data_IF_721074071583
#
_entry.id   IF_721074071583
#
_cell.length_a   1.000
_cell.length_b   1.000
_cell.length_c   1.000
_cell.angle_alpha   90.00
_cell.angle_beta   90.00
_cell.angle_gamma   90.00
#
_symmetry.space_group_name_H-M   'P 1'
#
loop_
_entity.id
_entity.type
_entity.pdbx_description
1 polymer ?
#
# COMPACT_ATOMS: atom_id res chain seq x y z
N UNK A 1 3.70 -54.09 5.27
CA UNK A 1 2.43 -53.31 5.90
C UNK A 1 2.36 -53.35 6.82
N UNK A 2 2.56 -51.70 7.26
CA UNK A 2 2.34 -50.42 6.52
C UNK A 2 3.04 -49.29 7.76
N UNK A 3 4.02 -48.45 6.58
CA UNK A 3 4.40 -47.22 7.71
C UNK A 3 3.77 -46.11 7.90
N UNK A 4 3.63 -45.38 8.93
CA UNK A 4 3.21 -44.17 9.65
C UNK A 4 4.44 -43.22 9.89
N UNK A 5 4.99 -42.76 9.16
CA UNK A 5 5.55 -41.21 9.35
C UNK A 5 4.45 -40.55 9.71
N UNK A 6 4.33 -39.58 10.34
CA UNK A 6 3.08 -38.83 10.66
C UNK A 6 3.77 -37.62 10.24
N UNK A 7 4.46 -37.25 9.31
CA UNK A 7 4.68 -35.87 8.39
C UNK A 7 4.07 -34.90 9.29
N UNK A 8 4.77 -34.07 10.05
CA UNK A 8 3.61 -32.67 10.35
C UNK A 8 4.07 -31.86 9.27
N UNK A 9 3.16 -31.57 7.85
CA UNK A 9 2.76 -30.32 6.71
C UNK A 9 2.95 -29.43 8.04
N UNK A 10 3.81 -28.80 7.82
CA UNK A 10 3.25 -27.39 8.28
C UNK A 10 3.17 -26.39 7.41
N UNK A 11 1.67 -26.31 7.47
CA UNK A 11 0.69 -25.81 6.84
C UNK A 11 1.18 -24.27 6.63
N UNK A 12 1.74 -24.07 5.53
CA UNK A 12 1.83 -22.97 4.63
C UNK A 12 0.74 -22.27 4.89
N UNK A 13 1.08 -21.02 5.82
CA UNK A 13 -0.01 -19.95 5.83
C UNK A 13 -0.21 -19.29 4.81
N UNK A 14 -1.29 -19.47 4.42
CA UNK A 14 -2.32 -18.42 3.37
C UNK A 14 -1.98 -17.27 3.81
N UNK A 15 -0.62 -16.20 3.60
CA UNK A 15 -0.75 -14.96 3.47
C UNK A 15 -2.00 -14.60 2.44
N UNK A 16 -3.29 -14.56 3.47
CA UNK A 16 -4.66 -14.58 2.26
C UNK A 16 -4.22 -13.36 1.11
N UNK A 17 -4.76 -13.27 0.37
CA UNK A 17 -4.59 -12.27 -1.05
C UNK A 17 -5.79 -11.13 -0.62
N UNK A 18 -5.64 -10.12 0.17
CA UNK A 18 -6.61 -8.78 -0.04
C UNK A 18 -6.79 -8.57 -1.18
N UNK A 19 -7.49 -8.10 -1.94
CA UNK A 19 -8.39 -7.53 -3.24
C UNK A 19 -9.09 -6.65 -2.40
N UNK A 20 -8.34 -5.34 -2.51
CA UNK A 20 -9.45 -4.43 -2.33
C UNK A 20 -9.73 -4.06 -3.92
N UNK A 21 -10.91 -4.18 -4.46
CA UNK A 21 -11.84 -3.71 -5.55
C UNK A 21 -11.67 -2.15 -5.57
N UNK A 22 -10.56 -1.24 -6.06
CA UNK A 22 -11.16 0.18 -6.55
C UNK A 22 -11.91 0.07 -7.64
N UNK A 23 -13.29 1.08 -7.90
CA UNK A 23 -14.36 0.76 -8.28
C UNK A 23 -13.77 2.30 -9.65
N UNK A 24 -12.81 1.80 -10.33
CA UNK A 24 -12.52 2.64 -11.84
C UNK A 24 -11.74 4.03 -11.03
N UNK A 25 -10.83 4.26 -10.03
CA UNK A 25 -10.48 5.11 -9.92
C UNK A 25 -9.96 6.28 -11.37
N UNK A 26 -9.50 5.23 -12.45
CA UNK A 26 -9.03 5.66 -13.57
C UNK A 26 -9.40 5.04 -14.52
N UNK A 27 -10.64 4.93 -15.03
CA UNK A 27 -11.42 4.95 -16.39
C UNK A 27 -11.33 6.25 -17.03
N UNK A 28 -10.50 5.92 -18.14
CA UNK A 28 -10.60 7.04 -18.96
C UNK A 28 -8.58 7.15 -18.77
N UNK A 29 -8.31 6.78 -17.79
CA UNK A 29 -6.80 7.56 -17.87
C UNK A 29 -5.88 6.08 -18.59
N UNK A 30 -5.17 5.95 -19.74
CA UNK A 30 -4.62 5.01 -20.34
C UNK A 30 -2.98 4.85 -19.64
N UNK A 31 -2.62 5.84 -18.98
CA UNK A 31 -1.06 6.05 -18.76
C UNK A 31 -0.38 5.78 -17.23
N UNK A 32 -2.27 5.68 -16.07
CA UNK A 32 -1.49 6.52 -14.45
C UNK A 32 -1.01 4.64 -13.77
N UNK A 33 0.21 4.60 -13.76
CA UNK A 33 0.12 3.23 -12.86
C UNK A 33 -0.24 3.19 -11.45
N UNK A 34 -0.26 1.93 -10.57
CA UNK A 34 -0.12 2.10 -9.00
C UNK A 34 0.69 0.97 -8.34
N UNK A 35 1.20 1.09 -7.93
CA UNK A 35 2.11 -0.09 -7.07
C UNK A 35 2.26 0.16 -5.77
N UNK A 36 1.80 -0.88 -5.03
CA UNK A 36 1.88 -0.72 -3.28
C UNK A 36 2.60 -2.46 -2.33
N UNK A 37 3.90 -1.50 -1.53
CA UNK A 37 4.42 -2.48 -1.17
C UNK A 37 4.32 -2.62 0.20
N UNK A 38 4.07 -3.51 0.50
CA UNK A 38 3.66 -4.48 1.82
C UNK A 38 4.93 -5.19 2.12
N UNK A 39 5.87 -4.62 3.32
CA UNK A 39 7.34 -4.80 3.96
C UNK A 39 6.80 -6.41 4.98
N UNK A 40 7.44 -7.10 4.97
CA UNK A 40 7.60 -8.26 5.68
C UNK A 40 7.86 -7.93 6.86
N UNK A 41 7.10 -8.52 7.78
CA UNK A 41 6.95 -7.86 9.44
C UNK A 41 6.66 -8.99 10.28
N UNK A 42 7.35 -9.30 11.50
CA UNK A 42 7.13 -10.08 11.98
C UNK A 42 5.53 -9.64 12.42
N UNK A 43 5.19 -10.92 13.49
CA UNK A 43 4.10 -10.91 14.02
C UNK A 43 4.15 -9.69 15.67
N UNK A 44 2.93 -9.32 15.86
CA UNK A 44 3.29 -7.95 16.69
C UNK A 44 4.45 -7.13 16.97
N UNK A 45 5.10 -6.79 15.72
CA UNK A 45 6.09 -5.33 15.50
C UNK A 45 4.88 -4.47 15.27
N UNK A 46 5.51 -3.20 15.00
CA UNK A 46 4.70 -1.72 15.16
C UNK A 46 4.50 -2.10 13.55
N UNK A 47 3.60 -1.70 13.01
CA UNK A 47 3.37 -1.52 11.44
C UNK A 47 3.88 -0.79 10.63
N UNK A 48 4.67 -1.01 9.74
CA UNK A 48 5.42 0.39 8.88
C UNK A 48 4.50 0.44 8.02
N UNK A 49 5.48 1.47 7.86
CA UNK A 49 4.39 2.50 6.86
C UNK A 49 4.59 1.40 5.27
N UNK A 50 3.54 1.96 4.85
CA UNK A 50 3.14 1.21 3.60
C UNK A 50 3.18 2.20 2.24
N UNK A 51 4.09 2.13 1.40
CA UNK A 51 4.59 2.99 0.23
C UNK A 51 3.48 2.86 -0.67
N UNK A 52 3.04 4.30 -1.47
CA UNK A 52 2.32 4.20 -2.84
C UNK A 52 2.72 5.16 -3.34
N UNK A 53 3.01 4.28 -4.55
CA UNK A 53 3.71 4.87 -5.78
C UNK A 53 3.29 4.99 -7.15
N UNK A 54 3.09 6.34 -7.52
CA UNK A 54 2.18 6.36 -8.53
C UNK A 54 2.98 7.14 -9.65
N UNK A 55 2.47 6.23 -10.94
CA UNK A 55 3.24 6.40 -12.24
C UNK A 55 3.09 6.85 -13.34
N UNK A 56 2.90 7.77 -13.99
CA UNK A 56 2.42 8.33 -14.74
C UNK A 56 2.70 9.84 -15.91
N UNK A 57 1.92 10.20 -17.20
CA UNK A 57 2.56 11.29 -17.48
C UNK A 57 2.53 12.42 -17.01
N UNK A 58 3.45 13.65 -17.18
CA UNK A 58 3.78 14.55 -16.34
C UNK A 58 2.31 15.41 -15.74
N UNK A 59 1.39 16.13 -16.83
CA UNK A 59 0.38 16.96 -16.38
C UNK A 59 -0.10 16.25 -15.47
N UNK A 60 -0.91 14.99 -15.50
CA UNK A 60 -1.81 14.36 -14.65
C UNK A 60 -1.50 13.80 -13.91
N UNK A 61 0.45 13.72 -13.60
CA UNK A 61 0.87 13.39 -11.83
C UNK A 61 1.12 14.70 -11.11
N UNK A 62 1.18 15.37 -11.82
CA UNK A 62 1.08 17.63 -11.07
C UNK A 62 -0.25 17.45 -10.57
N UNK A 63 -0.96 17.21 -11.02
CA UNK A 63 -2.44 17.39 -10.23
C UNK A 63 -2.93 16.38 -9.67
N UNK A 64 -2.23 15.40 -9.67
CA UNK A 64 -2.69 14.26 -8.70
C UNK A 64 -1.94 14.54 -7.49
N UNK A 65 -0.45 14.82 -6.95
CA UNK A 65 0.63 15.56 -6.02
C UNK A 65 -0.29 16.04 -5.41
N UNK A 66 -1.11 17.41 -5.73
CA UNK A 66 -1.55 18.28 -5.14
C UNK A 66 -2.60 17.80 -4.76
N UNK A 67 -3.56 16.59 -5.11
CA UNK A 67 -4.73 15.71 -4.81
C UNK A 67 -4.19 15.08 -3.35
N UNK A 68 -3.18 14.69 -3.33
CA UNK A 68 -2.14 13.78 -2.40
C UNK A 68 -1.54 14.39 -1.35
N UNK A 69 -1.22 16.01 -1.69
CA UNK A 69 -1.07 16.91 -0.68
C UNK A 69 -2.15 17.59 0.24
N UNK A 70 -3.24 17.43 -0.29
CA UNK A 70 -4.84 17.85 0.66
C UNK A 70 -4.96 16.83 1.30
N UNK A 71 -4.54 14.87 0.76
CA UNK A 71 -5.07 14.22 1.45
C UNK A 71 -4.10 13.88 2.71
N UNK A 72 -2.61 13.74 2.73
CA UNK A 72 -1.87 14.04 3.61
C UNK A 72 -2.31 15.07 4.40
N UNK A 73 -2.94 16.54 4.39
CA UNK A 73 -3.33 16.90 5.46
C UNK A 73 -4.51 16.46 6.23
N UNK A 74 -5.33 15.79 5.78
CA UNK A 74 -6.44 14.86 6.12
C UNK A 74 -5.85 14.34 7.59
N UNK A 75 -6.88 14.20 8.61
CA UNK A 75 -6.75 14.54 10.13
C UNK A 75 -7.47 13.37 10.02
N UNK A 76 -6.74 11.68 10.92
CA UNK A 76 -7.63 10.89 11.38
C UNK A 76 -6.75 10.25 12.51
N UNK A 77 -7.84 9.78 13.58
CA UNK A 77 -7.30 8.76 14.54
C UNK A 77 -6.38 7.45 14.64
N UNK A 78 -7.12 6.95 13.46
CA UNK A 78 -6.57 5.66 13.30
C UNK A 78 -5.01 5.66 12.05
N UNK A 79 -5.26 6.43 11.60
CA UNK A 79 -3.99 6.24 10.49
C UNK A 79 -3.89 7.95 10.15
N UNK A 80 -2.47 7.65 9.42
CA UNK A 80 -2.01 9.03 8.61
C UNK A 80 -1.54 8.96 7.27
N UNK A 81 -1.27 9.73 6.72
CA UNK A 81 -0.66 9.54 5.15
C UNK A 81 0.86 10.77 5.78
N UNK A 82 1.76 10.33 4.60
CA UNK A 82 2.77 11.47 4.87
C UNK A 82 2.69 12.10 3.36
N UNK A 83 3.14 13.27 3.75
CA UNK A 83 3.24 14.24 2.68
C UNK A 83 3.74 13.21 1.57
N UNK A 84 3.39 13.43 0.19
CA UNK A 84 3.20 12.96 -1.16
C UNK A 84 4.79 13.77 -1.90
N UNK A 85 5.88 13.05 -2.05
CA UNK A 85 7.37 13.14 -2.58
C UNK A 85 7.22 13.13 -3.94
N UNK A 86 7.43 13.96 -4.78
CA UNK A 86 7.63 13.72 -6.29
C UNK A 86 9.56 13.21 -6.35
N UNK A 87 9.29 12.20 -7.15
CA UNK A 87 10.40 11.44 -6.99
C UNK A 87 11.11 11.74 -8.60
N UNK A 88 10.42 12.26 -9.39
CA UNK A 88 10.46 12.70 -10.61
C UNK A 88 8.93 13.49 -11.14
N UNK A 89 8.42 14.32 -12.64
CA UNK A 89 7.52 14.85 -12.88
C UNK A 89 6.69 13.49 -13.33
N UNK A 90 6.91 12.38 -13.56
CA UNK A 90 6.19 11.20 -13.71
C UNK A 90 6.03 10.23 -12.82
N UNK A 91 6.71 10.38 -11.32
CA UNK A 91 6.27 9.74 -10.31
C UNK A 91 6.33 10.34 -8.66
N UNK A 92 5.33 9.77 -8.43
CA UNK A 92 4.61 10.42 -6.82
C UNK A 92 4.84 9.12 -5.95
N UNK A 93 5.54 9.47 -4.44
CA UNK A 93 5.41 8.93 -3.86
C UNK A 93 4.80 8.87 -2.13
N UNK A 94 3.67 8.62 -1.70
CA UNK A 94 3.42 8.77 -0.28
C UNK A 94 3.29 7.87 0.69
N UNK A 95 3.10 7.65 1.79
CA UNK A 95 2.80 6.60 2.43
C UNK A 95 1.65 6.23 3.52
N UNK A 96 1.14 5.06 3.76
CA UNK A 96 -0.18 5.27 4.67
C UNK A 96 1.01 4.40 5.78
N UNK A 97 0.23 5.47 7.27
CA UNK A 97 0.89 4.55 8.27
C UNK A 97 -0.65 4.57 9.37
N UNK A 98 -0.41 3.32 9.61
CA UNK A 98 -0.94 2.83 11.14
C UNK A 98 -0.59 3.54 11.93
N UNK A 99 -2.05 4.25 12.92
CA UNK A 99 -1.99 4.39 13.83
C UNK A 99 -2.74 4.16 14.93
N UNK A 100 -3.65 2.80 14.67
CA UNK A 100 -4.71 2.57 15.42
C UNK A 100 -3.83 1.68 16.88
N UNK A 101 -2.97 1.46 16.70
CA UNK A 101 -2.45 0.56 17.61
C UNK A 101 -1.33 1.76 18.99
N UNK A 102 -1.47 2.62 18.13
CA UNK A 102 -1.18 3.75 19.41
C UNK A 102 -1.64 3.72 20.45
N UNK A 103 -1.36 3.19 21.67
CA UNK A 103 -2.16 3.05 22.54
C UNK A 103 -0.77 2.75 23.92
#
# INVERSE_FOLDING_TARGET
MEESGSSMRHSNSYLGEMMIKVPAPFAGLSDLGFTVQYRAQSFNERQRDVPLLFEGPEPPMRRLAELLQLLSGSKSSTYAWTDPVMLSDEVVVLAFRDQSVVG
#
